data_IF_027619714150
#
_entry.id   IF_027619714150
#
_cell.length_a   1.000
_cell.length_b   1.000
_cell.length_c   1.000
_cell.angle_alpha   90.00
_cell.angle_beta   90.00
_cell.angle_gamma   90.00
#
_symmetry.space_group_name_H-M   'P 1'
#
loop_
_entity.id
_entity.type
_entity.pdbx_description
1 polymer ?
#
# COMPACT_ATOMS: atom_id res chain seq x y z
N UNK A 1 -5.88 20.03 21.94
CA UNK A 1 -4.71 20.35 21.79
C UNK A 1 -4.99 19.31 20.01
N UNK A 2 -4.69 20.43 19.36
CA UNK A 2 -4.62 19.56 17.68
C UNK A 2 -3.72 18.52 17.56
N UNK A 3 -4.37 17.54 16.81
CA UNK A 3 -3.89 16.44 16.59
C UNK A 3 -2.47 16.65 15.99
N UNK A 4 -1.42 15.65 15.71
CA UNK A 4 -0.39 15.54 15.39
C UNK A 4 0.03 13.89 14.82
N UNK A 5 -1.26 13.18 14.48
CA UNK A 5 -1.11 11.76 14.14
C UNK A 5 -1.40 11.87 13.13
N UNK A 6 -0.47 11.19 11.56
CA UNK A 6 -0.84 10.66 10.39
C UNK A 6 -1.39 8.65 10.68
N UNK A 7 -2.24 8.58 10.10
CA UNK A 7 -2.95 6.89 10.02
C UNK A 7 -1.87 6.43 8.54
N UNK A 8 -0.88 5.82 8.62
CA UNK A 8 -0.22 4.96 7.57
C UNK A 8 -0.58 3.70 7.29
N UNK A 9 -0.71 3.21 5.89
CA UNK A 9 -1.22 1.60 6.03
C UNK A 9 -0.47 1.43 4.76
N UNK A 10 0.39 0.10 5.11
CA UNK A 10 1.00 -0.75 4.45
C UNK A 10 0.17 -1.30 3.09
N UNK A 11 1.34 -1.89 2.20
CA UNK A 11 0.80 -2.67 0.60
C UNK A 11 1.29 -3.64 0.57
N UNK A 12 1.36 -4.56 -0.42
CA UNK A 12 1.68 -5.91 -0.84
C UNK A 12 3.61 -5.73 0.02
N UNK A 13 3.95 -7.53 0.51
CA UNK A 13 4.79 -7.16 1.58
C UNK A 13 4.75 -7.59 2.77
N UNK A 14 3.73 -6.83 3.47
CA UNK A 14 3.36 -7.12 4.82
C UNK A 14 2.49 -8.13 5.13
N UNK A 15 2.15 -8.69 4.24
CA UNK A 15 1.52 -10.09 4.52
C UNK A 15 1.68 -11.92 5.11
N UNK A 16 1.19 -12.09 5.84
CA UNK A 16 1.97 -13.17 6.40
C UNK A 16 0.28 -14.12 7.04
N UNK A 17 0.70 -15.65 6.93
CA UNK A 17 -0.39 -16.69 7.31
C UNK A 17 -0.03 -16.60 8.90
N UNK A 18 -1.80 -16.53 9.84
CA UNK A 18 -2.19 -15.99 10.74
C UNK A 18 -2.05 -14.38 11.50
N UNK A 19 -1.76 -13.30 10.33
CA UNK A 19 -2.14 -12.02 10.54
C UNK A 19 -3.32 -11.57 10.94
N UNK A 20 -3.66 -11.05 11.98
CA UNK A 20 -5.09 -10.91 12.64
C UNK A 20 -6.17 -12.18 13.01
N UNK A 21 -5.35 -13.19 13.40
CA UNK A 21 -6.39 -14.48 13.60
C UNK A 21 -6.52 -14.19 15.28
N UNK A 22 -5.59 -14.02 15.76
CA UNK A 22 -5.64 -13.81 17.52
C UNK A 22 -6.75 -13.20 17.70
N UNK A 23 -6.68 -11.90 16.89
CA UNK A 23 -7.26 -10.73 16.96
C UNK A 23 -8.95 -10.78 16.86
N UNK A 24 -9.11 -11.78 15.47
CA UNK A 24 -10.52 -12.34 15.38
C UNK A 24 -11.15 -12.93 16.68
N UNK A 25 -9.96 -13.99 17.33
CA UNK A 25 -10.60 -14.62 18.01
C UNK A 25 -11.13 -14.11 19.45
N UNK A 26 -10.48 -13.04 19.82
CA UNK A 26 -10.83 -12.27 21.02
C UNK A 26 -11.57 -10.67 20.58
N UNK A 27 -11.69 -10.09 19.55
CA UNK A 27 -12.44 -9.26 19.22
C UNK A 27 -13.50 -9.47 18.43
N UNK A 28 -15.03 -9.41 19.26
CA UNK A 28 -15.90 -8.77 17.75
C UNK A 28 -16.07 -7.79 16.89
N UNK A 29 -15.28 -6.74 17.35
CA UNK A 29 -15.16 -6.04 15.66
C UNK A 29 -13.73 -6.36 14.75
N UNK A 30 -12.99 -6.75 14.92
CA UNK A 30 -11.88 -7.80 14.27
C UNK A 30 -12.61 -8.68 13.48
N UNK A 31 -13.46 -9.89 14.72
CA UNK A 31 -14.29 -10.63 13.83
C UNK A 31 -15.39 -10.09 12.89
N UNK A 32 -16.15 -9.18 13.18
CA UNK A 32 -17.01 -8.92 12.11
C UNK A 32 -16.05 -7.85 11.18
N UNK A 33 -14.89 -7.46 10.48
CA UNK A 33 -14.59 -6.97 10.01
C UNK A 33 -14.31 -8.27 8.61
N UNK A 34 -13.57 -9.22 9.21
CA UNK A 34 -12.75 -10.38 8.27
C UNK A 34 -14.58 -10.69 7.64
N UNK A 35 -15.38 -11.30 8.54
CA UNK A 35 -16.79 -11.75 8.07
C UNK A 35 -17.30 -10.88 7.13
N UNK A 36 -17.13 -9.24 6.94
CA UNK A 36 -17.85 -8.30 6.07
C UNK A 36 -17.11 -8.44 5.12
N UNK A 37 -15.84 -8.74 4.89
CA UNK A 37 -15.05 -8.87 3.71
C UNK A 37 -15.25 -10.48 3.03
N UNK A 38 -15.26 -11.35 3.49
CA UNK A 38 -15.55 -12.67 3.09
C UNK A 38 -17.21 -12.55 2.57
N UNK A 39 -18.09 -12.18 3.20
CA UNK A 39 -19.39 -11.67 2.74
C UNK A 39 -19.23 -11.15 1.32
N UNK A 40 -18.45 -9.82 1.40
CA UNK A 40 -18.44 -9.30 -0.26
C UNK A 40 -18.25 -9.65 -1.08
N UNK A 41 -17.03 -10.83 -0.91
CA UNK A 41 -16.05 -11.37 -1.58
C UNK A 41 -16.84 -12.56 -2.26
N UNK A 42 -17.56 -12.93 -1.22
CA UNK A 42 -18.59 -14.17 -1.64
C UNK A 42 -17.68 -15.63 -1.17
N UNK A 43 -16.69 -15.60 -1.20
CA UNK A 43 -15.89 -16.86 -0.17
C UNK A 43 -14.80 -16.34 1.17
N UNK A 44 -14.63 -17.50 1.99
CA UNK A 44 -13.86 -17.18 2.76
C UNK A 44 -12.44 -16.93 3.06
N UNK A 45 -11.89 -15.68 2.60
CA UNK A 45 -11.02 -15.36 2.29
C UNK A 45 -9.99 -15.50 3.59
N UNK A 46 -11.00 -14.97 4.36
CA UNK A 46 -10.22 -15.08 6.06
C UNK A 46 -9.56 -16.02 6.57
N UNK A 47 -10.39 -17.59 5.93
CA UNK A 47 -9.89 -18.55 6.14
C UNK A 47 -8.52 -19.01 5.66
N UNK A 48 -8.04 -18.29 4.25
CA UNK A 48 -6.55 -18.01 3.97
C UNK A 48 -5.60 -17.40 4.28
N UNK A 49 -6.45 -16.30 5.11
CA UNK A 49 -5.74 -15.38 5.89
C UNK A 49 -4.83 -15.92 7.12
N UNK A 50 -5.37 -16.79 7.94
CA UNK A 50 -5.61 -17.71 8.98
C UNK A 50 -4.54 -18.66 8.81
N UNK A 51 -5.18 -19.84 8.34
CA UNK A 51 -4.73 -20.99 8.23
C UNK A 51 -3.49 -21.39 6.56
N UNK A 52 -3.44 -20.47 5.84
CA UNK A 52 -3.16 -20.33 4.92
C UNK A 52 -3.50 -21.98 3.81
N UNK A 53 -3.01 -22.39 2.16
CA UNK A 53 -1.47 -21.88 2.39
C UNK A 53 -0.61 -20.88 2.21
N UNK A 54 0.47 -20.50 2.13
CA UNK A 54 1.49 -19.39 2.03
C UNK A 54 1.05 -18.97 0.65
N UNK A 55 1.10 -20.21 -0.21
CA UNK A 55 1.39 -20.09 -1.87
C UNK A 55 -0.11 -19.44 -2.24
N UNK A 56 -1.40 -19.61 -1.47
CA UNK A 56 -2.23 -19.30 -1.39
C UNK A 56 -2.98 -17.45 -1.16
N UNK A 57 -1.99 -17.11 -0.14
CA UNK A 57 -2.47 -15.75 0.60
C UNK A 57 -1.25 -14.88 -0.22
N UNK A 58 -0.06 -15.44 -1.05
CA UNK A 58 0.87 -14.44 -1.82
C UNK A 58 0.52 -14.42 -2.72
N UNK A 59 -0.73 -14.91 -3.48
CA UNK A 59 -1.10 -14.77 -4.50
C UNK A 59 -1.85 -13.33 -4.67
N UNK A 60 -1.38 -12.54 -5.62
CA UNK A 60 -1.95 -10.77 -5.52
C UNK A 60 -3.33 -10.66 -5.34
N UNK A 61 -4.14 -11.45 -6.07
CA UNK A 61 -5.67 -11.76 -5.69
C UNK A 61 -6.13 -11.41 -4.57
N UNK A 62 -5.49 -12.09 -3.58
CA UNK A 62 -5.77 -12.53 -2.37
C UNK A 62 -4.86 -11.96 -1.26
N UNK A 63 -3.66 -11.65 -1.49
CA UNK A 63 -2.74 -10.63 -0.38
C UNK A 63 -3.56 -9.60 -0.51
N UNK A 64 -4.05 -8.39 -1.67
CA UNK A 64 -4.67 -7.25 -1.31
C UNK A 64 -5.59 -7.25 -0.64
N UNK A 65 -6.67 -8.11 -0.34
CA UNK A 65 -7.83 -8.08 -0.09
C UNK A 65 -7.35 -8.60 1.53
N UNK A 66 -6.59 -9.34 1.65
CA UNK A 66 -6.27 -9.64 3.16
C UNK A 66 -5.49 -8.83 3.47
N UNK A 67 -4.67 -7.94 3.37
CA UNK A 67 -4.07 -6.89 3.92
C UNK A 67 -5.20 -5.65 4.11
N UNK A 68 -5.75 -5.35 3.44
CA UNK A 68 -6.82 -3.87 3.55
C UNK A 68 -8.17 -4.95 4.63
N UNK A 69 -8.26 -6.39 4.78
CA UNK A 69 -8.77 -7.05 5.83
C UNK A 69 -8.72 -7.08 7.45
N UNK A 70 -7.15 -7.32 7.11
CA UNK A 70 -6.44 -7.16 8.14
C UNK A 70 -6.26 -6.08 8.73
N UNK A 71 -5.57 -4.99 8.20
CA UNK A 71 -5.15 -3.60 8.30
C UNK A 71 -6.49 -2.87 9.13
N UNK A 72 -8.00 -3.12 8.36
CA UNK A 72 -9.29 -2.68 9.53
C UNK A 72 -9.72 -3.51 10.30
N UNK A 73 -9.48 -4.44 10.61
CA UNK A 73 -9.42 -5.51 11.84
C UNK A 73 -8.69 -4.37 13.18
N UNK A 74 -7.12 -4.06 12.57
CA UNK A 74 -6.69 -3.88 14.16
C UNK A 74 -7.37 -2.42 14.09
N UNK A 75 -7.47 -1.79 12.92
CA UNK A 75 -8.22 -0.30 13.42
C UNK A 75 -9.16 -0.29 14.15
N UNK A 76 -10.23 -0.91 14.05
CA UNK A 76 -11.42 -1.23 14.16
C UNK A 76 -11.57 -1.74 15.91
N UNK A 77 -10.51 -2.55 16.48
CA UNK A 77 -10.16 -2.50 17.61
C UNK A 77 -9.58 -1.23 18.20
N UNK A 78 -8.17 -0.72 17.58
CA UNK A 78 -7.81 0.23 17.91
C UNK A 78 -8.70 1.73 18.35
N UNK A 79 -9.70 1.92 17.78
CA UNK A 79 -11.28 2.72 17.74
C UNK A 79 -12.08 2.10 18.76
N UNK A 80 -12.34 1.17 18.83
CA UNK A 80 -13.00 0.79 19.86
C UNK A 80 -12.70 0.86 21.28
N UNK A 81 -11.32 0.81 21.75
CA UNK A 81 -10.44 0.87 22.79
C UNK A 81 -9.94 2.50 23.05
N UNK A 82 -10.69 3.00 22.02
CA UNK A 82 -9.80 4.82 22.02
C UNK A 82 -8.35 4.96 21.85
N UNK A 83 -7.59 3.82 21.20
CA UNK A 83 -6.51 3.81 21.35
C UNK A 83 -5.71 4.61 20.72
N UNK A 84 -6.04 4.95 19.07
CA UNK A 84 -6.38 5.83 17.92
C UNK A 84 -6.84 7.06 17.78
N UNK A 85 -5.96 8.21 18.46
CA UNK A 85 -6.25 9.19 18.05
C UNK A 85 -6.39 9.76 16.73
N UNK A 86 -7.63 10.53 16.34
CA UNK A 86 -8.11 11.17 15.02
C UNK A 86 -6.62 11.86 14.09
N UNK A 87 -6.82 11.37 12.86
CA UNK A 87 -5.53 11.83 12.12
C UNK A 87 -5.78 13.24 12.25
N UNK A 88 -4.18 13.99 11.53
CA UNK A 88 -4.10 15.34 10.79
C UNK A 88 -4.43 14.84 9.01
N UNK A 89 -3.79 13.90 8.87
CA UNK A 89 -3.92 13.25 7.64
C UNK A 89 -3.84 11.61 7.70
N UNK A 90 -3.94 10.96 6.57
CA UNK A 90 -3.79 9.69 5.88
C UNK A 90 -3.47 9.28 4.84
N UNK A 91 -2.41 7.82 4.89
CA UNK A 91 -1.77 7.93 3.61
C UNK A 91 -1.55 6.30 3.57
N UNK A 92 -1.43 5.89 2.63
CA UNK A 92 -1.05 4.37 2.11
C UNK A 92 -0.35 3.80 1.07
N UNK A 93 0.72 2.71 1.31
CA UNK A 93 1.41 2.93 -0.08
C UNK A 93 0.86 1.79 -0.75
N UNK A 94 0.66 2.33 -1.99
CA UNK A 94 -0.46 1.64 -3.03
C UNK A 94 -1.55 1.04 -2.54
N UNK A 95 -1.31 -0.03 -2.57
CA UNK A 95 -2.97 -0.70 -1.67
C UNK A 95 -3.30 -0.39 -0.77
N UNK A 96 -2.77 0.43 -0.09
CA UNK A 96 -2.88 1.14 1.56
C UNK A 96 -3.84 2.03 1.23
N UNK A 97 -3.69 2.98 0.75
CA UNK A 97 -4.78 4.11 -0.21
C UNK A 97 -6.18 3.48 -0.12
N UNK A 98 -6.30 2.58 -0.37
CA UNK A 98 -7.74 2.34 -0.78
C UNK A 98 -8.23 1.76 1.15
N UNK A 99 -7.55 1.12 1.88
CA UNK A 99 -7.41 1.24 3.21
C UNK A 99 -7.32 2.34 3.56
N UNK A 100 -6.44 3.51 3.41
CA UNK A 100 -7.00 4.43 4.37
C UNK A 100 -8.29 5.22 4.44
N UNK A 101 -8.71 5.11 2.83
CA UNK A 101 -9.83 5.38 2.36
C UNK A 101 -10.77 4.67 3.31
N UNK A 102 -10.66 3.80 3.32
CA UNK A 102 -11.95 2.76 4.39
C UNK A 102 -11.88 3.62 5.73
N UNK A 103 -10.80 3.25 6.52
CA UNK A 103 -10.25 3.62 7.67
C UNK A 103 -10.83 5.83 7.72
N UNK A 104 -10.68 6.33 6.72
CA UNK A 104 -11.03 8.00 6.83
C UNK A 104 -12.89 7.85 6.62
N UNK A 105 -13.23 6.93 6.25
CA UNK A 105 -14.60 6.79 6.23
C UNK A 105 -14.87 7.26 4.60
N UNK A 106 -14.24 7.18 3.59
CA UNK A 106 -14.46 7.48 2.41
C UNK A 106 -15.03 6.63 1.27
N UNK A 107 -14.38 5.56 1.84
CA UNK A 107 -15.22 4.55 1.20
C UNK A 107 -15.33 3.63 1.93
N UNK A 108 -16.76 2.46 1.51
CA UNK A 108 -17.53 1.86 2.12
C UNK A 108 -16.16 0.11 2.47
N UNK A 109 -16.00 -0.79 3.51
CA UNK A 109 -15.28 -2.09 3.17
C UNK A 109 -15.32 -2.57 2.28
N UNK A 110 -16.78 -2.91 2.14
CA UNK A 110 -17.04 -3.93 0.83
C UNK A 110 -16.70 -3.72 -0.42
N UNK A 111 -17.03 -2.69 -0.57
CA UNK A 111 -16.47 -2.09 -2.08
C UNK A 111 -15.11 -1.41 -2.29
N UNK A 112 -14.07 -1.12 -1.63
CA UNK A 112 -12.96 -1.66 -1.14
C UNK A 112 -12.51 -2.62 -1.62
N UNK A 113 -13.04 -4.04 -0.84
CA UNK A 113 -12.44 -5.48 -0.65
C UNK A 113 -12.66 -6.12 -1.88
N UNK A 114 -13.95 -5.81 -2.77
CA UNK A 114 -14.11 -5.85 -4.12
C UNK A 114 -13.10 -5.31 -5.07
N UNK A 115 -12.73 -4.11 -4.69
CA UNK A 115 -12.14 -2.97 -6.05
C UNK A 115 -10.68 -4.17 -5.40
N UNK A 116 -10.09 -3.99 -4.31
CA UNK A 116 -8.83 -4.54 -4.14
C UNK A 116 -8.78 -5.70 -4.51
N UNK A 117 -9.88 -6.77 -4.63
CA UNK A 117 -9.85 -8.12 -4.93
C UNK A 117 -9.56 -8.25 -7.30
N UNK A 118 -10.36 -6.93 -7.72
CA UNK A 118 -10.36 -7.15 -9.10
C UNK A 118 -9.19 -6.43 -9.41
N UNK A 119 -8.47 -5.65 -8.55
CA UNK A 119 -7.40 -5.22 -8.71
C UNK A 119 -6.07 -6.14 -8.72
N UNK A 120 -5.81 -6.66 -7.64
CA UNK A 120 -4.94 -8.19 -7.88
C UNK A 120 -5.24 -9.25 -8.71
N UNK A 121 -6.78 -9.39 -8.99
CA UNK A 121 -7.10 -10.14 -10.18
C UNK A 121 -6.55 -9.77 -11.57
N UNK A 122 -6.87 -8.48 -11.63
CA UNK A 122 -6.25 -7.79 -13.24
C UNK A 122 -4.79 -7.84 -13.26
N UNK A 123 -4.16 -7.42 -12.34
CA UNK A 123 -2.55 -7.66 -12.06
C UNK A 123 -2.31 -9.09 -12.57
N UNK A 124 -2.97 -10.23 -11.69
CA UNK A 124 -2.01 -11.40 -12.09
C UNK A 124 -2.04 -11.19 -13.28
N UNK A 125 -3.52 -11.21 -14.28
CA UNK A 125 -3.69 -11.31 -15.46
C UNK A 125 -2.97 -11.00 -16.37
N UNK A 126 -2.99 -9.79 -16.16
CA UNK A 126 -2.21 -8.35 -17.40
C UNK A 126 -0.72 -8.47 -16.54
N UNK A 127 -0.22 -9.19 -15.45
CA UNK A 127 0.91 -9.33 -14.84
C UNK A 127 2.35 -9.96 -15.81
N UNK A 128 2.77 -8.42 -16.70
CA UNK A 128 4.14 -8.98 -17.70
C UNK A 128 5.24 -8.50 -16.97
N UNK A 129 6.31 -9.50 -16.94
CA UNK A 129 7.82 -8.34 -16.63
C UNK A 129 7.60 -9.11 -14.56
N UNK A 130 8.44 -8.01 -14.31
CA UNK A 130 8.34 -8.15 -12.62
C UNK A 130 9.40 -6.54 -12.24
N UNK A 131 9.61 -6.84 -10.60
CA UNK A 131 10.42 -6.12 -10.38
C UNK A 131 11.71 -6.16 -9.42
N UNK A 132 12.20 -4.87 -9.50
CA UNK A 132 13.68 -5.18 -8.17
C UNK A 132 14.02 -3.93 -7.40
N UNK A 133 14.31 -4.39 -6.09
CA UNK A 133 14.32 -3.35 -5.41
C UNK A 133 15.94 -3.33 -5.34
N UNK A 134 16.28 -1.50 -5.33
CA UNK A 134 17.89 -1.07 -5.63
C UNK A 134 18.17 -0.31 -4.57
N UNK A 135 19.54 -0.76 -3.29
CA UNK A 135 19.40 -0.45 -2.02
C UNK A 135 21.07 0.26 -2.26
N UNK A 136 21.03 1.52 -2.13
CA UNK A 136 22.52 2.62 -1.42
C UNK A 136 22.68 2.89 -2.96
N UNK A 137 21.98 3.76 -4.07
CA UNK A 137 21.59 4.30 -5.06
C UNK A 137 21.03 5.56 -4.84
N UNK A 138 21.50 6.94 -5.03
CA UNK A 138 20.68 8.07 -5.10
C UNK A 138 19.30 8.10 -6.39
N UNK A 139 18.34 8.36 -6.58
CA UNK A 139 17.14 8.37 -7.03
C UNK A 139 17.23 8.89 -8.53
N UNK A 140 18.12 10.09 -8.27
CA UNK A 140 18.61 10.21 -9.63
C UNK A 140 19.49 9.89 -10.50
N UNK A 141 20.51 9.28 -9.96
CA UNK A 141 21.24 8.30 -10.97
C UNK A 141 20.25 7.08 -11.05
N UNK A 142 19.12 6.30 -10.32
CA UNK A 142 18.43 5.35 -10.72
C UNK A 142 17.70 5.81 -11.67
N UNK A 143 16.94 6.92 -11.97
CA UNK A 143 16.08 7.43 -12.88
C UNK A 143 16.77 7.01 -14.17
N UNK A 144 18.12 7.68 -13.86
CA UNK A 144 18.94 7.72 -15.45
C UNK A 144 19.10 6.12 -15.81
N UNK A 145 19.66 5.21 -14.78
CA UNK A 145 19.92 3.76 -15.20
C UNK A 145 17.59 3.43 -15.77
N UNK A 146 17.13 4.15 -15.02
CA UNK A 146 15.56 3.45 -15.68
C UNK A 146 15.26 4.33 -17.45
N UNK A 147 15.98 5.35 -17.51
CA UNK A 147 15.75 5.65 -18.88
C UNK A 147 17.21 5.39 -19.87
N UNK A 148 18.05 4.47 -19.61
CA UNK A 148 18.92 3.94 -20.38
C UNK A 148 18.50 2.53 -20.78
N UNK A 149 17.57 2.17 -19.93
CA UNK A 149 17.29 0.50 -20.09
C UNK A 149 15.83 0.20 -19.93
N UNK A 150 15.12 1.32 -20.20
CA UNK A 150 13.67 1.24 -20.43
C UNK A 150 12.77 0.84 -19.29
N UNK A 151 13.32 0.47 -18.47
CA UNK A 151 12.40 0.40 -17.08
C UNK A 151 11.50 1.37 -16.81
N UNK A 152 10.94 1.44 -15.70
CA UNK A 152 10.21 2.94 -14.74
C UNK A 152 10.86 2.37 -13.54
N UNK A 153 10.73 3.69 -12.64
CA UNK A 153 10.61 3.59 -11.26
C UNK A 153 9.16 3.34 -10.75
N UNK A 154 9.19 2.42 -10.22
CA UNK A 154 8.04 2.01 -9.01
C UNK A 154 7.44 2.38 -7.91
N UNK A 155 8.32 2.33 -7.05
CA UNK A 155 8.74 3.44 -6.05
C UNK A 155 9.69 3.62 -5.31
N UNK A 156 9.68 5.25 -4.48
CA UNK A 156 10.38 6.24 -4.10
C UNK A 156 10.66 5.70 -2.49
N UNK A 157 10.93 4.32 -1.79
CA UNK A 157 10.26 3.70 -0.82
C UNK A 157 11.39 4.57 0.56
N UNK A 158 12.10 4.82 0.46
CA UNK A 158 13.45 5.74 1.22
C UNK A 158 14.40 6.25 0.43
N UNK A 159 15.25 7.21 1.29
CA UNK A 159 16.27 7.59 0.63
C UNK A 159 17.15 6.45 0.11
N UNK A 160 17.90 6.28 -0.59
CA UNK A 160 18.35 5.16 -0.76
C UNK A 160 17.84 3.57 -0.90
N UNK A 161 16.54 3.83 -1.60
CA UNK A 161 15.48 2.30 -1.49
C UNK A 161 14.44 2.82 -2.38
N UNK A 162 14.60 2.23 -3.63
CA UNK A 162 13.82 2.66 -4.63
C UNK A 162 13.67 1.40 -5.62
N UNK A 163 12.57 0.97 -6.12
CA UNK A 163 12.04 -0.28 -6.94
C UNK A 163 12.03 0.39 -8.58
N UNK A 164 12.59 -0.35 -8.89
CA UNK A 164 12.28 -0.43 -10.63
C UNK A 164 11.01 -1.59 -11.24
N UNK A 165 10.50 -1.17 -12.18
CA UNK A 165 9.63 -2.03 -12.60
C UNK A 165 9.17 -2.37 -14.19
N UNK A 166 9.39 -3.31 -14.79
CA UNK A 166 9.63 -3.70 -16.24
C UNK A 166 9.43 -4.76 -16.69
N UNK A 167 10.12 -5.08 -18.10
CA UNK A 167 10.00 -6.06 -18.68
C UNK A 167 11.22 -7.65 -18.14
N UNK A 168 11.33 -8.49 -18.02
CA UNK A 168 12.26 -9.07 -17.26
C UNK A 168 13.66 -8.64 -18.08
N UNK A 169 13.74 -8.65 -19.24
CA UNK A 169 15.09 -8.49 -19.88
C UNK A 169 15.66 -7.11 -19.54
N UNK A 170 15.03 -5.96 -19.48
CA UNK A 170 15.16 -4.50 -19.43
C UNK A 170 16.01 -4.45 -18.15
N UNK A 171 14.85 -5.07 -16.85
CA UNK A 171 15.16 -5.34 -15.48
C UNK A 171 16.60 -5.58 -15.39
N UNK A 172 16.83 -7.20 -15.89
CA UNK A 172 18.29 -7.73 -15.81
C UNK A 172 19.33 -6.78 -16.49
N UNK A 173 18.76 -6.17 -17.42
CA UNK A 173 19.89 -4.67 -17.77
C UNK A 173 19.93 -3.31 -16.89
N UNK A 174 18.89 -2.99 -16.07
CA UNK A 174 18.82 -2.16 -14.95
C UNK A 174 19.67 -2.54 -14.13
N UNK A 175 19.23 -4.16 -13.43
CA UNK A 175 20.41 -4.81 -12.57
C UNK A 175 21.46 -4.55 -12.30
N UNK A 176 22.21 -5.06 -13.91
CA UNK A 176 23.60 -4.64 -13.70
C UNK A 176 23.98 -3.59 -14.10
N UNK A 177 23.34 -2.52 -14.63
CA UNK A 177 23.78 -1.30 -14.51
C UNK A 177 23.60 -0.31 -13.72
N UNK A 178 22.90 -0.45 -12.64
CA UNK A 178 22.62 -0.14 -11.02
C UNK A 178 23.65 -0.93 -10.05
N UNK A 179 24.59 -1.86 -10.37
CA UNK A 179 25.72 -2.15 -10.02
C UNK A 179 26.50 -1.62 -10.40
N UNK A 180 26.85 -1.13 -11.59
CA UNK A 180 28.12 -0.70 -11.94
C UNK A 180 28.40 0.78 -11.24
N UNK A 181 26.62 1.69 -11.78
CA UNK A 181 27.00 2.58 -10.67
C UNK A 181 26.85 2.68 -9.22
N UNK A 182 27.38 1.68 -8.77
CA UNK A 182 27.67 1.68 -7.26
C UNK A 182 26.55 1.22 -6.40
N UNK A 183 24.97 0.76 -6.77
CA UNK A 183 24.35 0.33 -6.24
C UNK A 183 24.63 -0.78 -5.24
N UNK A 184 24.59 -0.62 -3.66
CA UNK A 184 25.40 -1.55 -2.35
C UNK A 184 24.21 -3.20 -2.93
N UNK A 185 22.66 -2.94 -3.35
CA UNK A 185 22.23 -4.32 -3.27
C UNK A 185 21.52 -4.10 -4.39
N UNK A 186 21.37 -5.47 -5.59
CA UNK A 186 20.03 -5.66 -6.05
C UNK A 186 19.56 -6.52 -6.09
N UNK A 187 17.87 -6.88 -5.71
CA UNK A 187 17.18 -7.95 -4.90
C UNK A 187 15.87 -8.01 -6.28
N UNK A 188 15.66 -8.99 -6.69
CA UNK A 188 14.41 -9.27 -7.27
C UNK A 188 13.34 -9.33 -6.34
N UNK A 189 12.25 -8.96 -6.76
CA UNK A 189 11.23 -9.08 -6.03
C UNK A 189 9.89 -10.27 -6.03
N UNK A 190 9.51 -10.99 -5.39
CA UNK A 190 8.71 -12.27 -5.69
C UNK A 190 7.42 -11.54 -5.93
N UNK A 191 7.57 -11.19 -7.25
CA UNK A 191 5.93 -10.38 -7.88
C UNK A 191 6.15 -10.75 -8.91
N UNK A 192 5.18 -10.99 -9.63
CA UNK A 192 4.56 -11.40 -11.46
C UNK A 192 4.03 -10.35 -11.95
N UNK A 193 4.99 -9.12 -12.14
CA UNK A 193 3.92 -8.11 -12.62
C UNK A 193 4.98 -6.49 -12.38
N UNK A 194 5.09 -6.12 -13.63
CA UNK A 194 5.67 -4.73 -13.85
C UNK A 194 4.49 -3.68 -12.87
N UNK A 195 4.35 -3.67 -11.78
CA UNK A 195 3.97 -2.60 -11.12
C UNK A 195 4.46 -1.50 -10.98
N UNK A 196 3.23 -0.07 -10.60
CA UNK A 196 3.35 1.04 -10.99
C UNK A 196 4.25 1.25 -12.01
N UNK A 197 3.99 0.56 -13.70
CA UNK A 197 4.49 1.32 -14.80
C UNK A 197 3.20 1.21 -15.35
N UNK A 198 4.18 2.06 -16.98
CA UNK A 198 3.13 1.72 -18.10
C UNK A 198 2.55 0.64 -18.37
N UNK A 199 2.79 -0.22 -18.07
CA UNK A 199 2.68 -2.10 -18.62
C UNK A 199 1.10 -2.48 -17.83
N UNK A 200 0.98 -1.44 -17.06
CA UNK A 200 -0.40 -1.22 -15.68
C UNK A 200 -1.32 -0.98 -16.53
N UNK A 201 -1.44 -0.05 -17.58
CA UNK A 201 -2.24 0.85 -18.24
C UNK A 201 -3.83 -0.11 -18.43
N UNK A 202 -3.85 -1.36 -19.28
CA UNK A 202 -4.34 -2.20 -19.29
C UNK A 202 -4.85 -2.61 -18.13
N UNK A 203 -4.76 -2.68 -16.96
CA UNK A 203 -5.46 -2.75 -15.57
C UNK A 203 -5.95 -1.43 -14.74
N UNK A 204 -5.12 -0.37 -14.94
CA UNK A 204 -6.53 0.91 -14.82
C UNK A 204 -7.30 1.18 -16.11
N UNK A 205 -7.56 0.88 -17.13
CA UNK A 205 -8.70 0.61 -17.93
C UNK A 205 -9.70 -0.40 -17.71
N UNK A 206 -10.01 -1.59 -17.27
CA UNK A 206 -10.28 -2.32 -16.85
C UNK A 206 -11.05 -2.29 -15.52
N UNK A 207 -10.45 -1.54 -14.26
CA UNK A 207 -10.73 -1.23 -13.18
C UNK A 207 -11.50 -0.17 -12.72
N UNK A 208 -11.65 0.69 -14.06
CA UNK A 208 -11.85 2.36 -14.27
C UNK A 208 -13.59 2.21 -13.69
N UNK A 209 -14.74 1.29 -14.64
CA UNK A 209 -15.61 1.16 -13.94
C UNK A 209 -15.66 1.08 -12.99
N UNK A 210 -15.00 0.07 -11.94
CA UNK A 210 -15.54 0.13 -10.63
C UNK A 210 -15.21 1.00 -9.83
N UNK A 211 -14.09 1.82 -10.02
CA UNK A 211 -13.60 3.13 -9.62
C UNK A 211 -14.71 3.98 -9.36
N UNK A 212 -15.25 4.45 -10.44
CA UNK A 212 -16.18 5.21 -11.01
C UNK A 212 -17.61 4.94 -10.35
N UNK A 213 -17.65 3.85 -10.63
CA UNK A 213 -19.12 3.30 -9.55
C UNK A 213 -19.12 3.81 -8.30
N UNK A 214 -17.79 3.47 -7.65
CA UNK A 214 -18.08 3.34 -6.13
C UNK A 214 -18.92 4.74 -5.08
N UNK A 215 -19.54 4.63 -4.47
CA UNK A 215 -20.05 5.47 -3.93
C UNK A 215 -18.90 5.83 -3.07
N UNK A 216 -18.42 7.15 -3.31
CA UNK A 216 -17.02 7.93 -2.47
C UNK A 216 -17.74 9.01 -1.91
N UNK A 217 -17.26 9.18 -0.34
CA UNK A 217 -17.07 10.36 0.32
C UNK A 217 -16.21 11.13 0.81
N UNK A 218 -15.99 12.26 0.99
CA UNK A 218 -15.05 13.31 1.72
C UNK A 218 -14.61 12.45 2.79
N UNK A 219 -13.16 12.43 2.58
CA UNK A 219 -12.53 11.58 4.51
C UNK A 219 -12.43 12.44 5.31
N UNK A 220 -12.53 12.04 6.71
CA UNK A 220 -12.42 13.03 7.62
C UNK A 220 -10.95 13.66 7.68
N UNK A 221 -9.94 13.40 7.16
CA UNK A 221 -8.73 13.84 7.37
C UNK A 221 -8.31 13.59 5.56
N UNK A 222 -7.80 14.98 5.17
CA UNK A 222 -7.33 14.24 3.89
C UNK A 222 -6.12 12.96 3.87
N UNK A 223 -6.04 12.24 2.32
CA UNK A 223 -5.63 11.11 1.83
C UNK A 223 -4.52 11.52 1.29
N UNK A 224 -3.03 11.43 1.77
CA UNK A 224 -2.26 12.22 0.74
C UNK A 224 -1.75 11.51 -0.25
N UNK A 225 -1.65 11.84 -1.23
CA UNK A 225 -2.02 10.98 -2.45
C UNK A 225 -0.22 10.41 -2.94
N UNK A 226 -0.61 9.51 -3.43
CA UNK A 226 1.16 8.59 -3.78
C UNK A 226 1.41 9.11 -4.84
N UNK A 227 0.71 9.32 -5.83
CA UNK A 227 1.38 10.02 -7.61
C UNK A 227 2.04 11.43 -6.97
N UNK A 228 1.64 12.30 -6.41
CA UNK A 228 2.19 13.96 -6.56
C UNK A 228 2.15 14.53 -5.32
N UNK A 229 2.09 13.37 -3.95
CA UNK A 229 1.80 13.72 -2.50
C UNK A 229 1.03 15.03 -2.16
N UNK A 230 -0.39 15.50 -2.89
CA UNK A 230 -0.95 16.34 -2.75
C UNK A 230 -2.17 15.95 -1.71
N UNK A 231 -2.39 16.65 -0.81
CA UNK A 231 -3.61 16.65 0.20
C UNK A 231 -4.98 16.42 -0.51
N UNK A 232 -5.60 15.66 -0.65
CA UNK A 232 -6.87 14.91 -1.28
C UNK A 232 -8.15 14.89 -0.40
N UNK A 233 -8.96 15.33 -0.46
CA UNK A 233 -10.38 15.71 0.04
C UNK A 233 -11.65 15.57 -1.17
N UNK A 234 -11.76 15.58 -2.20
CA UNK A 234 -12.90 15.71 -2.95
C UNK A 234 -12.75 14.46 -3.81
N UNK A 235 -13.92 13.89 -3.57
CA UNK A 235 -14.22 12.26 -4.07
C UNK A 235 -13.54 12.23 -5.55
N UNK A 236 -14.13 12.90 -6.32
CA UNK A 236 -13.70 12.77 -7.76
C UNK A 236 -11.88 12.99 -7.85
N UNK A 237 -11.27 13.80 -7.12
CA UNK A 237 -9.92 13.91 -7.29
C UNK A 237 -8.93 12.61 -7.04
N UNK A 238 -9.99 11.83 -5.37
CA UNK A 238 -9.13 11.06 -4.72
C UNK A 238 -9.65 9.68 -5.95
N UNK A 239 -10.88 9.73 -6.86
CA UNK A 239 -10.84 8.15 -8.21
C UNK A 239 -9.82 8.40 -9.07
N UNK A 240 -9.92 9.79 -9.80
CA UNK A 240 -8.51 10.02 -10.17
C UNK A 240 -6.92 9.61 -10.15
N UNK A 241 -6.63 9.61 -8.47
CA UNK A 241 -5.52 8.95 -7.95
C UNK A 241 -5.81 7.89 -7.89
N UNK A 242 -6.93 7.49 -7.81
CA UNK A 242 -6.63 5.14 -7.53
C UNK A 242 -6.39 5.04 -8.75
N UNK A 243 -7.09 5.58 -10.10
CA UNK A 243 -6.71 4.95 -11.16
C UNK A 243 -5.34 5.62 -11.90
N UNK A 244 -4.59 6.60 -11.62
CA UNK A 244 -3.64 7.41 -12.04
C UNK A 244 -2.65 6.15 -11.06
N UNK A 245 -2.53 5.99 -10.13
CA UNK A 245 -1.59 5.15 -9.01
C UNK A 245 -1.08 3.99 -9.76
N UNK A 246 -2.09 2.89 -10.66
CA UNK A 246 -1.67 1.58 -10.81
C UNK A 246 -0.70 1.95 -11.84
N UNK A 247 -0.25 2.88 -12.53
CA UNK A 247 0.78 3.08 -13.39
C UNK A 247 1.67 3.95 -13.80
N UNK A 248 1.69 4.89 -11.84
CA UNK A 248 2.33 5.83 -11.76
C UNK A 248 3.38 5.12 -10.86
N UNK A 249 4.50 6.02 -10.38
CA UNK A 249 5.47 5.89 -9.16
C UNK A 249 4.81 6.55 -7.94
N UNK A 250 4.83 5.47 -6.99
CA UNK A 250 4.71 5.86 -5.51
C UNK A 250 5.31 6.65 -4.92
N UNK A 251 5.62 7.61 -4.35
CA UNK A 251 6.52 9.16 -4.47
C UNK A 251 6.57 8.75 -2.89
N UNK A 252 6.39 7.24 -2.04
CA UNK A 252 6.00 7.20 -0.25
C UNK A 252 7.04 8.69 0.33
N UNK A 253 8.66 8.38 -0.27
CA UNK A 253 9.30 9.79 0.52
C UNK A 253 8.51 11.18 0.26
N UNK A 254 8.02 11.66 -0.54
CA UNK A 254 7.41 12.56 -0.76
C UNK A 254 6.04 12.86 0.11
N UNK A 255 4.90 11.67 -0.19
CA UNK A 255 3.93 11.25 0.96
C UNK A 255 4.44 11.39 2.41
N UNK A 256 5.34 11.28 3.14
CA UNK A 256 6.12 11.32 4.20
C UNK A 256 6.14 12.60 4.75
N UNK A 257 6.63 13.13 3.63
CA UNK A 257 7.54 14.44 3.49
C UNK A 257 5.90 15.35 4.05
N UNK A 258 5.21 15.50 3.07
CA UNK A 258 3.56 15.94 2.95
C UNK A 258 3.16 15.85 4.12
N UNK A 259 2.90 14.74 4.38
CA UNK A 259 2.04 13.89 5.43
C UNK A 259 2.68 15.07 6.93
N UNK A 260 4.26 15.11 7.27
CA UNK A 260 5.10 16.10 8.06
C UNK A 260 4.88 17.54 7.90
N UNK A 261 4.71 17.76 7.12
CA UNK A 261 4.53 19.57 6.80
C UNK A 261 2.84 19.97 6.68
N UNK A 262 2.12 18.73 6.44
CA UNK A 262 0.70 18.60 6.91
C UNK A 262 0.18 18.98 8.17
N UNK A 263 1.57 18.61 9.29
CA UNK A 263 1.74 18.47 10.85
C UNK A 263 1.52 17.33 11.65
N UNK A 264 1.73 16.42 10.57
CA UNK A 264 2.09 14.59 11.38
C UNK A 264 3.55 15.16 12.11
N UNK A 265 3.66 14.14 13.55
CA UNK A 265 4.73 13.92 13.84
C UNK A 265 5.15 12.62 14.49
N UNK A 266 3.29 11.99 14.75
CA UNK A 266 3.29 10.34 15.24
C UNK A 266 2.67 10.01 13.94
N UNK A 267 3.14 8.71 13.63
CA UNK A 267 2.70 7.82 12.49
C UNK A 267 2.66 6.18 12.91
N UNK A 268 1.17 6.10 12.92
CA UNK A 268 0.46 5.11 13.24
C UNK A 268 0.58 4.12 11.84
N UNK A 269 1.30 3.10 12.04
CA UNK A 269 1.37 2.26 10.46
C UNK A 269 0.19 0.66 10.66
N UNK A 270 -1.19 0.94 10.45
CA UNK A 270 -2.12 0.12 10.59
C UNK A 270 -2.77 -0.64 10.10
N UNK A 271 -1.84 -1.97 10.43
CA UNK A 271 -1.73 -3.15 9.13
C UNK A 271 -0.99 -4.28 10.05
N UNK A 272 -0.54 -4.81 9.03
CA UNK A 272 0.44 -6.22 9.50
C UNK A 272 1.67 -5.99 9.15
N UNK A 273 2.81 -6.37 10.04
CA UNK A 273 4.23 -5.75 10.36
C UNK A 273 4.57 -4.38 10.50
N UNK A 274 5.81 -4.13 9.66
CA UNK A 274 6.62 -3.29 10.54
C UNK A 274 7.11 -2.33 9.87
N UNK A 275 6.42 -2.68 8.01
CA UNK A 275 7.62 -1.83 6.84
C UNK A 275 7.35 -0.57 6.70
N UNK A 276 6.82 0.36 6.71
CA UNK A 276 6.56 1.89 6.88
C UNK A 276 7.10 2.36 8.22
N UNK A 277 6.91 1.84 8.98
CA UNK A 277 7.33 2.65 10.28
C UNK A 277 9.17 2.06 10.10
N UNK A 278 9.59 1.28 9.45
CA UNK A 278 11.07 1.28 9.30
C UNK A 278 11.70 2.32 8.25
N UNK A 279 10.58 2.84 7.57
CA UNK A 279 11.27 3.93 6.19
C UNK A 279 11.23 5.06 6.87
N UNK A 280 9.64 5.42 7.89
CA UNK A 280 9.26 6.88 8.00
C UNK A 280 10.95 7.47 8.49
N UNK A 281 11.21 7.04 9.57
CA UNK A 281 12.38 7.96 10.42
C UNK A 281 13.72 7.65 9.32
N UNK A 282 13.72 7.48 8.08
CA UNK A 282 14.85 7.60 7.53
C UNK A 282 14.24 8.61 6.19
N UNK A 283 13.09 8.92 6.35
CA UNK A 283 12.64 10.10 4.95
C UNK A 283 12.64 11.39 6.24
N UNK A 284 11.74 11.38 7.27
CA UNK A 284 12.12 12.07 8.53
C UNK A 284 12.65 12.26 9.46
N UNK A 285 13.58 12.60 9.83
CA UNK A 285 14.23 12.23 11.33
C UNK A 285 13.09 12.98 12.60
N UNK A 286 13.21 11.98 13.06
CA UNK A 286 13.03 12.74 14.45
C UNK A 286 11.45 12.49 14.65
N UNK A 287 10.62 12.45 13.70
CA UNK A 287 9.02 11.77 14.08
C UNK A 287 9.21 10.08 14.81
N UNK A 288 7.91 10.10 15.16
CA UNK A 288 7.41 8.43 16.06
C UNK A 288 6.64 7.85 14.89
N UNK A 289 7.08 6.94 14.53
CA UNK A 289 6.81 5.80 13.69
C UNK A 289 6.30 4.82 14.66
N UNK A 290 4.96 4.35 14.67
CA UNK A 290 4.72 3.34 15.95
C UNK A 290 3.62 2.14 14.82
N UNK A 291 4.41 0.35 14.65
CA UNK A 291 3.66 -0.36 14.01
C UNK A 291 2.54 -0.86 15.00
N UNK A 292 1.42 -0.72 14.76
CA UNK A 292 0.12 -0.92 15.87
C UNK A 292 -0.01 -2.34 16.15
N UNK A 293 0.23 -3.70 14.90
CA UNK A 293 0.27 -4.88 15.09
C UNK A 293 1.00 -5.13 16.83
N UNK A 294 2.25 -5.04 17.09
CA UNK A 294 2.57 -5.32 18.68
C UNK A 294 1.74 -5.22 19.86
N UNK A 295 0.91 -3.79 19.30
CA UNK A 295 -0.03 -3.28 20.35
C UNK A 295 -1.30 -4.36 20.56
N UNK A 296 -1.45 -5.01 19.70
CA UNK A 296 -2.84 -5.64 19.72
C UNK A 296 -2.83 -7.27 19.77
N UNK A 297 -0.98 -7.16 20.26
CA UNK A 297 -1.11 -8.18 21.35
C UNK A 297 -0.95 -9.85 20.21
#
# INVERSE_FOLDING_TARGET
>A
MVSDVAWVFPGQGSQRVGMGKALAERSAAARAVFEAVDDALGFPLSQTIFDGPDEALISTKNQQPAILATSIAYFAVLREEGALPDPVCVAGHSLGEYTALVAAGALELADAARIVRRRGELMEEHGRGGMVAVLGLDDAVLEEVARETGVEVANFNAPGQTTLSGRSEALEAAAALAKERGARRVVTLPVNGAFHSSLMEPVAEALRPMIEAAPMREPIAPLIADVDARPLRDPDEIRTELLEQITASVRWVEVVRAAHDHGARRFFEIGPGKVLSGLIPRIVPGVEAVPVEPLLG
#
